data_IF_459546958767
#
_entry.id   IF_459546958767
#
_cell.length_a   1.000
_cell.length_b   1.000
_cell.length_c   1.000
_cell.angle_alpha   90.00
_cell.angle_beta   90.00
_cell.angle_gamma   90.00
#
_symmetry.space_group_name_H-M   'P 1'
#
loop_
_entity.id
_entity.type
_entity.pdbx_description
1 polymer ?
#
# COMPACT_ATOMS: atom_id res chain seq x y z
N UNK A 1 11.42 0.23 -11.52
CA UNK A 1 12.03 -0.35 -10.53
C UNK A 1 12.23 -2.00 -10.49
N UNK A 2 11.36 -2.94 -11.24
CA UNK A 2 11.36 -4.19 -10.84
C UNK A 2 12.92 -4.90 -11.14
N UNK A 3 12.94 -4.46 -12.35
CA UNK A 3 14.79 -5.21 -12.36
C UNK A 3 15.74 -4.87 -11.12
N UNK A 4 15.40 -3.43 -10.71
CA UNK A 4 17.05 -3.32 -10.03
C UNK A 4 16.80 -4.18 -8.60
N UNK A 5 15.67 -4.33 -7.87
CA UNK A 5 14.77 -4.63 -6.68
C UNK A 5 15.19 -6.77 -7.14
N UNK A 6 15.25 -7.05 -8.13
CA UNK A 6 15.60 -8.19 -8.47
C UNK A 6 17.08 -8.83 -8.39
N UNK A 7 17.57 -7.81 -8.76
CA UNK A 7 19.16 -7.48 -9.24
C UNK A 7 19.55 -7.88 -7.23
N UNK A 8 19.30 -7.41 -6.74
CA UNK A 8 19.33 -6.79 -4.90
C UNK A 8 19.40 -8.09 -4.44
N UNK A 9 17.93 -8.90 -4.37
CA UNK A 9 17.31 -10.17 -3.78
C UNK A 9 18.38 -11.00 -4.32
N UNK A 10 18.87 -11.20 -5.28
CA UNK A 10 20.01 -11.81 -5.77
C UNK A 10 21.36 -12.17 -5.52
N UNK A 11 21.70 -10.72 -5.25
CA UNK A 11 23.03 -10.15 -4.75
C UNK A 11 23.43 -9.76 -2.87
N UNK A 12 22.57 -9.69 -2.48
CA UNK A 12 22.37 -9.86 -1.22
C UNK A 12 21.17 -10.15 -0.29
N UNK A 13 20.94 -11.13 -0.87
CA UNK A 13 19.31 -12.10 -0.30
C UNK A 13 18.33 -11.32 0.28
N UNK A 14 17.60 -12.06 0.86
CA UNK A 14 16.02 -11.66 1.58
C UNK A 14 15.96 -10.67 2.53
N UNK A 15 16.51 -10.23 3.67
CA UNK A 15 16.70 -9.65 4.36
C UNK A 15 17.01 -7.70 3.66
N UNK A 16 17.96 -8.30 3.07
CA UNK A 16 18.41 -6.91 2.53
C UNK A 16 17.15 -6.15 1.61
N UNK A 17 16.37 -7.35 0.20
CA UNK A 17 15.00 -6.70 -0.35
C UNK A 17 13.74 -6.14 0.51
N UNK A 18 13.75 -7.12 1.88
CA UNK A 18 12.54 -6.32 2.60
C UNK A 18 13.24 -5.30 3.12
N UNK A 19 14.08 -4.74 3.48
CA UNK A 19 14.71 -3.55 4.74
C UNK A 19 14.77 -2.61 3.46
N UNK A 20 14.72 -2.89 2.49
CA UNK A 20 15.00 -1.52 1.25
C UNK A 20 13.89 -1.68 0.98
N UNK A 21 12.60 -1.73 0.36
CA UNK A 21 11.31 -1.67 0.39
C UNK A 21 10.52 -1.68 1.56
N UNK A 22 10.54 -1.79 2.48
CA UNK A 22 10.53 -1.18 3.78
C UNK A 22 10.84 0.01 3.74
N UNK A 23 12.29 0.60 3.64
CA UNK A 23 12.66 1.91 3.32
C UNK A 23 11.83 2.69 2.69
N UNK A 24 11.79 2.41 1.49
CA UNK A 24 11.15 2.95 0.10
C UNK A 24 9.62 3.43 0.70
N UNK A 25 8.75 2.28 1.32
CA UNK A 25 7.56 2.36 1.45
C UNK A 25 7.48 3.49 3.07
N UNK A 26 8.26 3.71 3.83
CA UNK A 26 8.46 4.21 4.87
C UNK A 26 9.12 5.92 4.29
N UNK A 27 9.61 5.92 3.51
CA UNK A 27 9.59 7.43 2.73
C UNK A 27 8.21 7.69 1.46
N UNK A 28 7.89 6.79 1.19
CA UNK A 28 6.70 7.07 0.67
C UNK A 28 5.84 7.49 1.56
N UNK A 29 5.52 7.21 2.68
CA UNK A 29 4.84 7.21 3.95
C UNK A 29 4.53 8.97 4.37
N UNK A 30 5.81 8.96 4.69
CA UNK A 30 6.27 10.53 5.04
C UNK A 30 5.73 11.38 4.15
N UNK A 31 6.38 11.00 2.90
CA UNK A 31 5.88 12.17 1.84
C UNK A 31 4.69 12.52 2.08
N UNK A 32 3.67 11.17 1.72
CA UNK A 32 2.55 11.75 1.51
C UNK A 32 1.34 11.94 3.00
N UNK A 33 1.79 11.48 3.87
CA UNK A 33 1.79 12.25 5.26
C UNK A 33 1.47 13.34 5.49
N UNK A 34 2.35 13.92 5.11
CA UNK A 34 2.84 15.69 4.97
C UNK A 34 1.67 16.36 4.27
N UNK A 35 1.13 15.88 3.07
CA UNK A 35 0.09 16.46 2.07
C UNK A 35 -0.85 16.01 2.44
N UNK A 36 -1.12 14.95 3.29
CA UNK A 36 -2.58 14.31 3.78
C UNK A 36 -3.06 14.58 5.41
N UNK A 37 -2.32 15.22 5.74
CA UNK A 37 -2.59 15.56 7.43
C UNK A 37 -4.19 15.80 7.78
N UNK A 38 -4.31 16.95 6.74
CA UNK A 38 -5.95 17.56 7.16
C UNK A 38 -7.03 17.10 6.25
N UNK A 39 -6.43 16.24 5.09
CA UNK A 39 -7.46 15.42 4.13
C UNK A 39 -8.16 14.44 4.24
N UNK A 40 -9.96 15.37 4.16
CA UNK A 40 -10.84 13.93 4.04
C UNK A 40 -10.49 13.06 3.44
N UNK A 41 -11.42 11.79 4.29
CA UNK A 41 -11.20 10.14 3.78
C UNK A 41 -11.10 10.04 2.33
N UNK A 42 -12.01 10.76 1.61
CA UNK A 42 -12.17 10.42 0.29
C UNK A 42 -10.70 10.96 -0.76
N UNK A 43 -10.16 11.85 -0.32
CA UNK A 43 -9.21 12.85 -0.59
C UNK A 43 -7.78 11.74 -0.79
N UNK A 44 -7.63 11.46 0.45
CA UNK A 44 -6.72 10.43 1.20
C UNK A 44 -6.29 9.50 0.08
N UNK A 45 -7.87 8.61 0.00
CA UNK A 45 -8.02 7.16 -0.65
C UNK A 45 -7.36 7.48 -2.03
N UNK A 46 -8.16 8.77 -2.44
CA UNK A 46 -7.51 9.06 -3.98
C UNK A 46 -6.05 9.42 -4.08
N UNK A 47 -5.60 10.57 -3.44
CA UNK A 47 -4.12 10.76 -3.42
C UNK A 47 -3.20 9.28 -3.45
N UNK A 48 -3.47 8.41 -2.12
CA UNK A 48 -2.56 7.27 -2.04
C UNK A 48 -3.21 6.38 -3.47
N UNK A 49 -4.16 6.18 -3.65
CA UNK A 49 -4.36 5.34 -5.04
C UNK A 49 -3.22 6.33 -6.33
N UNK A 50 -3.28 7.53 -6.71
CA UNK A 50 -2.81 8.00 -7.29
C UNK A 50 -0.88 7.98 -7.59
N UNK A 51 -0.30 8.26 -5.93
CA UNK A 51 1.03 7.80 -5.64
C UNK A 51 1.05 5.98 -5.90
N UNK A 52 0.33 5.63 -5.83
CA UNK A 52 0.89 3.95 -5.95
C UNK A 52 0.78 3.62 -7.84
N UNK A 53 -0.26 4.58 -8.49
CA UNK A 53 -0.89 4.21 -9.62
C UNK A 53 0.67 4.89 -10.70
N UNK A 54 1.35 6.00 -9.96
CA UNK A 54 2.28 6.53 -10.00
C UNK A 54 4.32 5.10 -10.46
N UNK A 55 3.45 4.56 -9.42
CA UNK A 55 4.61 3.50 -8.84
C UNK A 55 4.47 2.52 -10.25
N UNK A 56 3.12 2.20 -10.84
CA UNK A 56 2.81 0.93 -11.63
C UNK A 56 1.82 0.03 -10.98
N UNK A 57 1.29 0.02 -9.92
CA UNK A 57 0.25 -0.54 -9.18
C UNK A 57 -1.09 -0.57 -9.81
N UNK A 58 -1.01 0.15 -10.59
CA UNK A 58 -2.79 0.79 -11.16
C UNK A 58 -3.88 0.78 -10.13
N UNK A 59 -3.55 1.72 -9.36
CA UNK A 59 -4.10 1.70 -7.91
C UNK A 59 -5.74 2.90 -8.05
N UNK A 60 -6.74 1.80 -7.32
CA UNK A 60 -8.23 2.60 -7.00
C UNK A 60 -8.52 2.60 -6.35
N UNK A 61 -8.79 4.47 -5.51
CA UNK A 61 -9.33 4.52 -4.34
C UNK A 61 -11.03 5.07 -4.46
N UNK A 62 -11.52 4.12 -3.49
CA UNK A 62 -13.15 4.86 -3.60
C UNK A 62 -13.75 4.82 -1.70
N UNK A 63 -13.98 5.84 -1.78
CA UNK A 63 -15.50 5.84 -0.18
C UNK A 63 -16.72 5.70 -0.51
N UNK A 64 -16.82 4.16 0.36
CA UNK A 64 -18.28 3.84 0.86
C UNK A 64 -18.74 4.42 2.16
N UNK A 65 -20.05 4.06 1.90
CA UNK A 65 -20.81 4.37 3.23
C UNK A 65 -20.30 4.15 4.32
N UNK A 66 -19.46 3.72 4.45
CA UNK A 66 -19.23 2.24 6.08
C UNK A 66 -17.89 2.26 5.97
N UNK A 67 -16.88 2.09 4.59
CA UNK A 67 -15.87 1.51 4.35
C UNK A 67 -15.39 2.24 3.52
N UNK A 68 -14.04 2.72 3.14
CA UNK A 68 -13.37 2.81 2.00
C UNK A 68 -12.68 1.28 1.36
N UNK A 69 -12.46 1.21 0.10
CA UNK A 69 -11.90 0.71 -0.80
C UNK A 69 -10.78 1.13 -1.19
N UNK A 70 -9.56 0.67 -1.67
CA UNK A 70 -8.13 0.53 -2.28
C UNK A 70 -8.01 -1.07 -3.12
N UNK A 71 -7.65 -0.49 -4.30
CA UNK A 71 -7.52 -1.89 -5.46
C UNK A 71 -6.73 -1.45 -6.41
N UNK A 72 -6.00 -2.21 -5.97
CA UNK A 72 -4.43 -2.54 -7.08
C UNK A 72 -4.74 -3.57 -8.29
N UNK A 73 -4.64 -2.92 -9.16
CA UNK A 73 -4.54 -4.15 -10.49
C UNK A 73 -3.53 -4.78 -10.81
N UNK A 74 -2.28 -4.39 -10.33
CA UNK A 74 -0.98 -4.61 -10.65
C UNK A 74 -0.22 -4.96 -9.65
N UNK A 75 0.53 -5.52 -9.69
CA UNK A 75 1.52 -5.89 -8.65
C UNK A 75 2.87 -5.72 -9.61
N UNK A 76 3.90 -4.29 -9.09
CA UNK A 76 5.10 -4.02 -9.72
C UNK A 76 5.98 -5.04 -9.15
N UNK A 77 6.31 -5.53 -8.74
CA UNK A 77 7.01 -6.34 -7.68
C UNK A 77 6.84 -8.15 -6.95
N UNK A 78 6.31 -8.85 -8.46
CA UNK A 78 5.39 -9.90 -8.08
C UNK A 78 6.27 -11.23 -7.95
N UNK A 79 7.78 -11.21 -8.51
CA UNK A 79 8.59 -12.10 -8.28
C UNK A 79 9.24 -11.73 -6.40
N UNK A 80 9.32 -10.83 -6.07
CA UNK A 80 9.59 -10.41 -4.64
C UNK A 80 9.03 -10.87 -3.91
N UNK A 81 7.55 -10.30 -4.39
CA UNK A 81 6.15 -10.66 -3.27
C UNK A 81 6.09 -12.17 -3.19
N UNK A 82 5.80 -13.12 -4.55
CA UNK A 82 6.35 -14.21 -4.56
C UNK A 82 6.55 -15.31 -3.20
N UNK A 83 8.08 -14.43 -3.67
CA UNK A 83 9.13 -14.99 -2.84
C UNK A 83 9.30 -14.80 -1.29
N UNK A 84 8.64 -13.45 -0.86
CA UNK A 84 8.91 -12.63 -0.07
C UNK A 84 7.53 -12.12 0.57
N UNK A 85 6.59 -12.93 1.20
CA UNK A 85 5.17 -12.14 1.72
C UNK A 85 5.29 -10.96 3.05
N UNK A 86 6.11 -11.44 3.76
CA UNK A 86 6.43 -9.90 4.05
C UNK A 86 6.24 -8.49 3.61
N UNK A 87 6.86 -8.62 2.24
CA UNK A 87 7.07 -7.36 1.49
C UNK A 87 5.35 -6.79 1.39
N UNK A 88 4.45 -7.79 0.62
CA UNK A 88 2.92 -7.48 1.05
C UNK A 88 2.78 -7.53 2.74
N UNK A 89 2.86 -7.86 3.27
CA UNK A 89 2.32 -7.51 4.89
C UNK A 89 2.66 -5.73 5.13
N UNK A 90 4.21 -5.24 4.88
CA UNK A 90 4.98 -3.80 4.73
C UNK A 90 3.83 -2.73 4.44
N UNK A 91 3.83 -3.53 3.15
CA UNK A 91 2.50 -2.47 1.78
C UNK A 91 1.04 -2.82 2.42
N UNK A 92 0.78 -3.03 3.13
CA UNK A 92 -0.57 -3.19 4.13
C UNK A 92 -0.18 -2.06 4.99
N UNK A 93 0.83 -1.96 5.89
CA UNK A 93 0.90 -1.35 7.51
C UNK A 93 1.13 0.15 6.61
N UNK A 94 1.91 0.39 5.61
CA UNK A 94 2.29 1.87 4.98
C UNK A 94 0.72 2.12 4.61
N UNK A 95 0.16 1.38 3.91
CA UNK A 95 -1.07 2.13 3.60
C UNK A 95 -2.23 2.63 5.11
N UNK A 96 -1.93 1.48 5.63
CA UNK A 96 -2.92 2.10 7.18
C UNK A 96 -1.86 3.17 7.78
N UNK A 97 -0.56 3.22 8.19
CA UNK A 97 0.27 4.24 8.63
C UNK A 97 -0.70 5.83 7.27
N UNK A 98 -0.37 5.45 6.00
CA UNK A 98 -0.70 6.67 5.60
C UNK A 98 -2.08 7.40 5.19
N UNK A 99 -2.93 6.40 5.12
CA UNK A 99 -4.40 6.55 5.57
C UNK A 99 -5.23 6.98 6.43
N UNK A 100 -3.89 6.24 8.09
CA UNK A 100 -4.36 7.19 9.18
C UNK A 100 -6.09 5.68 9.51
N UNK A 101 -6.17 5.15 9.14
CA UNK A 101 -6.96 4.06 8.78
C UNK A 101 -7.01 2.48 9.25
N UNK A 102 -7.75 2.23 9.65
CA UNK A 102 -7.11 0.44 9.54
C UNK A 102 -7.86 -0.38 8.41
N UNK A 103 -7.18 -1.06 8.24
CA UNK A 103 -6.78 -1.52 6.43
C UNK A 103 -6.72 -2.78 6.65
N UNK A 104 -7.45 -4.34 5.65
CA UNK A 104 -7.98 -5.56 5.78
C UNK A 104 -7.31 -5.65 4.60
N UNK A 105 -7.04 -6.91 4.18
CA UNK A 105 -6.62 -6.98 2.72
C UNK A 105 -7.51 -8.05 2.36
N UNK A 106 -8.89 -8.23 1.59
CA UNK A 106 -9.73 -9.09 1.16
C UNK A 106 -9.34 -10.12 0.05
N UNK A 107 -8.75 -9.33 -1.33
CA UNK A 107 -8.16 -9.85 -2.16
C UNK A 107 -6.63 -9.91 -2.36
N UNK A 108 -6.29 -11.07 -2.79
CA UNK A 108 -4.63 -11.03 -3.38
C UNK A 108 -4.19 -11.23 -4.56
N UNK A 109 -3.71 -10.97 -5.66
CA UNK A 109 -3.01 -11.33 -6.80
C UNK A 109 -2.62 -12.44 -6.44
N UNK A 110 -1.12 -12.61 -5.22
CA UNK A 110 -0.25 -13.91 -5.24
C UNK A 110 -1.08 -15.01 -4.66
N UNK A 111 -2.80 -15.20 -4.30
CA UNK A 111 -3.54 -16.22 -3.94
C UNK A 111 -4.38 -16.85 -5.16
N UNK A 112 -4.13 -15.38 -6.43
CA UNK A 112 -4.84 -16.05 -7.84
C UNK A 112 -5.72 -15.36 -8.08
N UNK A 113 -6.24 -13.84 -6.99
CA UNK A 113 -7.21 -12.82 -7.25
C UNK A 113 -6.54 -12.16 -9.00
N UNK A 114 -7.67 -11.55 -9.54
CA UNK A 114 -7.34 -10.37 -10.13
C UNK A 114 -6.56 -9.32 -10.15
N UNK A 115 -6.81 -9.17 -8.62
CA UNK A 115 -6.46 -7.71 -7.85
C UNK A 115 -6.47 -8.23 -6.41
N UNK A 116 -5.36 -7.07 -5.56
CA UNK A 116 -5.15 -7.06 -4.28
C UNK A 116 -6.23 -5.52 -3.86
N UNK A 117 -7.04 -5.87 -3.06
CA UNK A 117 -8.03 -5.47 -2.76
C UNK A 117 -7.92 -5.09 -0.84
N UNK A 118 -7.91 -4.24 -0.58
CA UNK A 118 -7.66 -3.42 0.58
C UNK A 118 -9.32 -2.43 1.00
N UNK A 119 -9.75 -3.21 2.25
CA UNK A 119 -10.74 -2.90 2.68
C UNK A 119 -10.16 -1.48 3.85
N UNK A 120 -10.93 -0.15 3.83
CA UNK A 120 -10.29 0.80 4.80
C UNK A 120 -11.39 1.15 5.59
N UNK A 121 -11.16 1.07 7.00
CA UNK A 121 -12.18 1.78 7.81
C UNK A 121 -11.53 2.89 8.51
N UNK A 122 -11.86 4.20 8.25
CA UNK A 122 -11.27 5.62 8.75
C UNK A 122 -12.01 5.18 10.17
N UNK A 123 -11.19 5.61 11.45
CA UNK A 123 -11.89 5.48 12.57
C UNK A 123 -12.35 7.25 12.66
N UNK A 124 -13.83 6.93 13.00
CA UNK A 124 -14.41 8.19 13.24
C UNK A 124 -14.00 9.03 14.30
N UNK A 125 -13.03 9.59 14.75
CA UNK A 125 -12.96 10.62 15.88
C UNK A 125 -14.02 10.91 15.90
N UNK A 126 -14.75 10.33 17.23
CA UNK A 126 -15.85 10.92 18.13
C UNK A 126 -15.39 12.40 18.88
N UNK A 127 -15.77 12.90 17.87
CA UNK A 127 -15.78 14.35 18.74
C UNK A 127 -16.65 14.48 20.19
N UNK A 128 -16.00 14.18 21.51
CA UNK A 128 -16.00 13.98 22.32
C UNK A 128 -16.47 15.89 23.02
N UNK A 129 -18.05 15.94 23.02
CA UNK A 129 -18.66 17.26 23.33
C UNK A 129 -18.47 17.04 24.95
#
# INVERSE_FOLDING_TARGET
>A
LTAVLEEIVQREGRDAAVTLLQAYYGRLALRLGAELKDAPPVERLQTVARALSDEGYMAEGKLGPAVGTLTEHNCTIPAVAQRFPEVCAAEAKFLAEVLGAEVDRREHILRGCSVCEYQVRFNTVQETS
#
